data_IF_568144265131
#
_entry.id   IF_568144265131
#
_cell.length_a   1.000
_cell.length_b   1.000
_cell.length_c   1.000
_cell.angle_alpha   90.00
_cell.angle_beta   90.00
_cell.angle_gamma   90.00
#
_symmetry.space_group_name_H-M   'P 1'
#
loop_
_entity.id
_entity.type
_entity.pdbx_description
1 polymer ?
#
# COMPACT_ATOMS: atom_id res chain seq x y z
N UNK A 1 -9.85 -30.47 4.04
CA UNK A 1 -11.30 -30.28 4.87
C UNK A 1 -12.21 -31.26 3.95
N UNK A 2 -12.31 -32.27 4.92
CA UNK A 2 -13.01 -33.81 4.39
C UNK A 2 -14.86 -33.01 4.11
N UNK A 3 -15.07 -32.24 5.26
CA UNK A 3 -16.63 -31.79 5.08
C UNK A 3 -16.81 -30.99 5.31
N UNK A 4 -17.86 -30.08 4.72
CA UNK A 4 -18.59 -28.97 4.78
C UNK A 4 -19.80 -28.64 5.22
N UNK A 5 -20.09 -27.39 6.12
CA UNK A 5 -21.27 -27.42 6.56
C UNK A 5 -22.04 -27.34 5.20
N UNK A 6 -21.60 -26.96 4.10
CA UNK A 6 -22.86 -26.60 2.97
C UNK A 6 -21.86 -26.90 1.76
N UNK A 7 -22.68 -27.35 0.19
CA UNK A 7 -22.35 -27.92 -0.58
C UNK A 7 -21.68 -26.16 -0.65
N UNK A 8 -20.26 -26.08 -1.56
CA UNK A 8 -19.77 -24.92 -1.98
C UNK A 8 -20.20 -24.73 -2.99
N UNK A 9 -20.49 -23.13 -3.78
CA UNK A 9 -20.61 -22.42 -5.25
C UNK A 9 -19.10 -22.27 -5.52
N UNK A 10 -19.02 -22.41 -7.19
CA UNK A 10 -17.88 -21.41 -7.70
C UNK A 10 -17.46 -20.02 -7.24
N UNK A 11 -18.70 -19.63 -6.14
CA UNK A 11 -18.33 -18.27 -5.87
C UNK A 11 -18.22 -18.31 -4.38
N UNK A 12 -18.67 -19.28 -3.76
CA UNK A 12 -17.77 -19.51 -2.45
C UNK A 12 -16.26 -19.68 -2.74
N UNK A 13 -15.97 -20.40 -3.06
CA UNK A 13 -14.56 -21.62 -3.59
C UNK A 13 -14.01 -19.61 -4.05
N UNK A 14 -14.11 -19.00 -4.37
CA UNK A 14 -14.00 -17.67 -5.11
C UNK A 14 -13.40 -16.58 -4.35
N UNK A 15 -14.45 -16.25 -3.46
CA UNK A 15 -14.42 -15.42 -1.74
C UNK A 15 -12.91 -16.02 -1.17
N UNK A 16 -13.12 -17.69 -0.72
CA UNK A 16 -11.79 -18.12 0.00
C UNK A 16 -11.09 -18.12 -0.64
N UNK A 17 -10.60 -18.24 -2.07
CA UNK A 17 -9.27 -17.98 -2.68
C UNK A 17 -8.80 -16.85 -2.94
N UNK A 18 -9.33 -15.89 -2.55
CA UNK A 18 -8.84 -14.74 -3.01
C UNK A 18 -8.43 -14.21 -1.38
N UNK A 19 -9.49 -14.73 -0.05
CA UNK A 19 -9.10 -14.51 0.98
C UNK A 19 -8.00 -14.73 1.77
N UNK A 20 -7.65 -16.28 1.49
CA UNK A 20 -6.62 -17.24 1.91
C UNK A 20 -5.34 -16.78 0.85
N UNK A 21 -5.61 -16.43 -0.55
CA UNK A 21 -4.00 -15.87 -1.01
C UNK A 21 -3.66 -14.38 -0.33
N UNK A 22 -4.88 -13.34 0.01
CA UNK A 22 -4.27 -12.45 0.95
C UNK A 22 -3.52 -11.98 2.27
N UNK A 23 -3.58 -13.39 2.77
CA UNK A 23 -2.88 -14.03 4.33
C UNK A 23 -1.28 -13.61 3.82
N UNK A 24 -1.29 -13.75 2.60
CA UNK A 24 0.36 -13.80 2.49
C UNK A 24 0.76 -12.17 1.60
N UNK A 25 2.02 -11.71 1.40
CA UNK A 25 1.95 -10.18 0.78
C UNK A 25 2.20 -10.86 -0.23
N UNK A 26 1.53 -10.38 -1.49
CA UNK A 26 1.76 -10.02 -2.80
C UNK A 26 3.35 -9.73 -2.99
N UNK A 27 4.08 -9.44 -2.73
CA UNK A 27 5.55 -8.90 -2.99
C UNK A 27 6.73 -9.94 -1.86
N UNK A 28 5.82 -10.75 -1.41
CA UNK A 28 6.79 -11.49 -0.47
C UNK A 28 7.94 -12.35 -1.49
N UNK A 29 8.82 -13.19 -0.91
CA UNK A 29 10.13 -13.51 -1.88
C UNK A 29 9.29 -15.41 -2.24
N UNK A 30 9.89 -15.98 -3.17
CA UNK A 30 9.31 -17.71 -3.41
C UNK A 30 9.85 -18.48 -2.66
N UNK A 31 10.89 -18.10 -1.48
CA UNK A 31 10.99 -18.62 -0.38
C UNK A 31 10.61 -18.71 0.78
N UNK A 32 9.31 -17.31 0.83
CA UNK A 32 8.51 -16.94 2.48
C UNK A 32 7.70 -18.07 2.42
N UNK A 33 6.56 -18.25 3.13
CA UNK A 33 5.38 -19.17 3.12
C UNK A 33 4.43 -18.67 1.39
N UNK A 34 3.94 -20.00 0.88
CA UNK A 34 3.16 -19.80 -0.14
C UNK A 34 2.10 -20.35 0.34
N UNK A 35 1.23 -19.74 -0.11
CA UNK A 35 -0.66 -20.67 -0.08
C UNK A 35 -0.48 -21.27 -1.47
N UNK A 36 -0.86 -23.08 -1.40
CA UNK A 36 -1.52 -23.31 -2.94
C UNK A 36 -2.70 -23.54 -2.87
N UNK A 37 -3.56 -23.16 -3.56
CA UNK A 37 -5.23 -24.08 -3.18
C UNK A 37 -5.51 -24.58 -4.75
N UNK A 38 -5.90 -25.99 -4.48
CA UNK A 38 -6.90 -26.96 -5.94
C UNK A 38 -7.81 -27.11 -5.22
N UNK A 39 -8.25 -27.16 -6.74
CA UNK A 39 -10.09 -27.63 -6.40
C UNK A 39 -10.16 -29.22 -7.68
N UNK A 40 -10.74 -29.83 -7.29
CA UNK A 40 -11.06 -31.21 -8.35
C UNK A 40 -11.88 -30.70 -9.27
N UNK A 41 -12.54 -30.03 -8.78
CA UNK A 41 -13.81 -28.82 -10.11
C UNK A 41 -13.22 -27.76 -10.77
N UNK A 42 -11.88 -27.91 -10.54
CA UNK A 42 -11.28 -26.84 -11.65
C UNK A 42 -12.20 -25.46 -11.49
N UNK A 43 -12.15 -25.03 -10.47
CA UNK A 43 -13.31 -23.65 -10.41
C UNK A 43 -11.75 -22.76 -10.05
N UNK A 44 -10.59 -22.67 -10.16
CA UNK A 44 -9.43 -22.18 -10.12
C UNK A 44 -9.08 -21.39 -11.47
N UNK A 45 -9.73 -22.05 -12.43
CA UNK A 45 -10.22 -21.51 -14.14
C UNK A 45 -10.94 -20.43 -13.69
N UNK A 46 -9.57 -19.14 -14.66
CA UNK A 46 -10.11 -18.36 -15.00
C UNK A 46 -10.20 -17.05 -13.84
N UNK A 47 -9.33 -17.43 -12.36
CA UNK A 47 -8.92 -16.46 -11.77
C UNK A 47 -7.45 -15.84 -11.99
N UNK A 48 -7.51 -14.63 -11.64
CA UNK A 48 -6.23 -13.77 -12.36
C UNK A 48 -5.78 -13.87 -11.49
N UNK A 49 -4.32 -14.39 -12.22
CA UNK A 49 -3.17 -14.52 -11.04
C UNK A 49 -2.73 -12.90 -10.60
N UNK A 50 -1.69 -12.99 -9.32
CA UNK A 50 -1.53 -11.26 -9.20
C UNK A 50 -0.36 -11.34 -10.23
N UNK A 51 0.56 -11.92 -10.36
CA UNK A 51 1.59 -11.44 -11.48
C UNK A 51 0.62 -11.04 -13.01
N UNK A 52 -0.64 -11.18 -13.30
CA UNK A 52 -1.11 -10.89 -14.32
C UNK A 52 -1.74 -9.46 -14.07
N UNK A 53 -2.12 -9.31 -12.85
CA UNK A 53 -2.53 -8.19 -12.25
C UNK A 53 -0.94 -6.70 -12.31
N UNK A 54 -0.11 -7.27 -11.28
CA UNK A 54 1.14 -6.96 -11.75
C UNK A 54 1.55 -5.87 -12.91
N UNK A 55 1.64 -6.77 -14.11
CA UNK A 55 2.08 -6.70 -15.55
C UNK A 55 0.87 -5.57 -16.22
N UNK A 56 -0.11 -5.24 -15.45
CA UNK A 56 -1.08 -4.43 -16.15
C UNK A 56 -0.86 -2.49 -15.15
N UNK A 57 -0.46 -2.47 -13.83
CA UNK A 57 0.35 -1.36 -13.08
C UNK A 57 0.93 -0.65 -14.27
N UNK A 58 0.44 0.67 -14.38
CA UNK A 58 1.56 1.80 -15.34
C UNK A 58 2.64 1.87 -14.13
N UNK A 59 2.79 2.10 -12.88
CA UNK A 59 3.67 2.30 -11.74
C UNK A 59 4.07 1.60 -10.74
N UNK A 60 4.98 1.13 -10.65
CA UNK A 60 5.72 0.57 -9.29
C UNK A 60 6.41 1.45 -8.30
N UNK A 61 6.28 1.36 -7.18
CA UNK A 61 7.72 1.92 -6.43
C UNK A 61 7.54 1.12 -4.94
N UNK A 62 8.62 1.45 -4.41
CA UNK A 62 9.26 0.51 -3.15
C UNK A 62 9.70 1.40 -2.54
N UNK A 63 9.53 1.58 -1.01
CA UNK A 63 9.90 2.89 -0.16
C UNK A 63 10.86 1.73 0.76
N UNK A 64 12.26 1.82 1.42
CA UNK A 64 12.70 1.52 2.20
C UNK A 64 13.01 2.46 3.06
N UNK A 65 12.39 2.50 4.67
CA UNK A 65 12.77 3.60 5.37
C UNK A 65 13.91 3.15 6.07
N UNK A 66 14.85 3.97 6.90
CA UNK A 66 15.57 4.15 8.01
C UNK A 66 15.36 4.74 9.16
N UNK A 67 16.31 4.57 10.48
CA UNK A 67 16.29 5.21 11.63
C UNK A 67 17.11 6.63 11.55
N UNK A 68 17.18 7.50 11.72
CA UNK A 68 17.81 8.74 12.02
C UNK A 68 17.94 9.43 13.74
N UNK A 69 18.95 9.27 14.29
CA UNK A 69 19.12 9.04 15.78
C UNK A 69 18.94 11.14 16.02
N UNK A 70 18.74 11.76 16.43
CA UNK A 70 18.99 13.15 16.66
C UNK A 70 18.41 13.65 17.97
N UNK A 71 19.58 13.81 19.28
CA UNK A 71 19.46 14.31 20.74
C UNK A 71 18.53 12.73 21.30
N UNK A 72 18.97 11.65 20.89
CA UNK A 72 19.04 10.54 21.48
C UNK A 72 17.74 9.71 21.22
N UNK A 73 16.84 10.96 20.59
CA UNK A 73 15.41 10.43 19.83
C UNK A 73 15.15 9.76 18.37
N UNK A 74 14.99 8.56 18.34
CA UNK A 74 15.35 7.66 16.98
C UNK A 74 13.67 8.23 15.80
N UNK A 75 13.86 8.81 15.04
CA UNK A 75 13.29 9.46 13.40
C UNK A 75 13.19 8.56 12.18
N UNK A 76 12.27 8.55 11.81
CA UNK A 76 11.71 7.50 10.61
C UNK A 76 12.76 8.64 9.30
N UNK A 77 13.56 8.09 8.32
CA UNK A 77 13.68 8.50 7.13
C UNK A 77 13.43 7.43 5.96
N UNK A 78 13.21 7.90 4.84
CA UNK A 78 13.04 7.13 3.38
C UNK A 78 14.65 7.03 3.13
N UNK A 79 15.21 6.26 3.26
CA UNK A 79 16.45 5.40 2.93
C UNK A 79 16.59 5.35 1.42
N UNK A 80 15.33 4.78 0.83
CA UNK A 80 15.70 4.31 -0.30
C UNK A 80 14.01 4.55 -1.04
N UNK A 81 13.41 5.47 -2.01
CA UNK A 81 12.45 5.23 -2.87
C UNK A 81 12.53 5.31 -4.29
N UNK A 82 11.77 3.67 -4.63
CA UNK A 82 12.32 3.54 -6.21
C UNK A 82 10.80 3.91 -6.62
N UNK A 83 10.60 4.23 -7.89
CA UNK A 83 9.55 4.86 -8.61
C UNK A 83 9.80 4.16 -10.31
N UNK A 84 8.96 3.18 -10.21
CA UNK A 84 8.77 2.58 -12.34
C UNK A 84 7.85 2.99 -12.60
N UNK A 85 7.57 3.86 -13.90
CA UNK A 85 6.83 4.35 -14.79
C UNK A 85 7.05 3.24 -15.95
N UNK A 86 5.92 2.03 -15.95
CA UNK A 86 5.80 1.39 -17.58
C UNK A 86 4.45 1.89 -18.45
N UNK A 87 4.30 2.41 -19.31
CA UNK A 87 3.66 2.68 -20.13
C UNK A 87 3.43 1.36 -21.15
N UNK A 88 2.06 1.78 -21.58
CA UNK A 88 1.10 0.65 -22.69
C UNK A 88 1.98 1.04 -23.85
N UNK A 89 1.72 0.14 -24.81
CA UNK A 89 2.38 0.25 -25.96
C UNK A 89 1.72 1.20 -26.85
N UNK A 90 0.30 1.56 -26.61
CA UNK A 90 -0.27 2.30 -27.27
C UNK A 90 -0.25 4.02 -26.73
N UNK A 91 0.62 4.00 -25.88
CA UNK A 91 1.01 5.76 -25.27
C UNK A 91 2.18 6.31 -26.56
N UNK A 92 3.20 5.70 -26.63
CA UNK A 92 3.65 6.15 -27.39
C UNK A 92 3.17 6.42 -28.68
N UNK A 93 2.34 6.11 -29.19
CA UNK A 93 1.24 7.17 -30.04
C UNK A 93 0.71 8.23 -30.04
N UNK A 94 0.54 8.83 -29.07
CA UNK A 94 -0.21 9.68 -28.36
C UNK A 94 0.06 11.16 -28.68
N UNK A 95 1.99 11.48 -27.93
CA UNK A 95 2.31 12.44 -27.72
C UNK A 95 4.19 12.26 -27.94
N UNK A 96 4.84 13.28 -28.79
CA UNK A 96 6.41 13.32 -28.46
C UNK A 96 6.37 13.52 -26.85
N UNK A 97 5.68 14.23 -25.85
CA UNK A 97 5.79 14.59 -24.46
C UNK A 97 5.40 13.62 -23.27
N UNK A 98 4.64 12.10 -23.95
CA UNK A 98 4.77 10.81 -23.12
C UNK A 98 5.46 10.60 -23.09
N UNK A 99 6.11 9.92 -21.95
CA UNK A 99 6.84 9.31 -21.63
C UNK A 99 7.01 7.91 -22.19
N UNK A 100 7.63 7.55 -23.29
CA UNK A 100 7.77 6.59 -23.96
C UNK A 100 8.33 5.31 -23.58
N UNK A 101 9.44 5.67 -22.78
CA UNK A 101 10.55 4.27 -22.35
C UNK A 101 10.16 4.74 -20.31
N UNK A 102 11.05 3.46 -19.63
CA UNK A 102 10.97 2.82 -18.59
C UNK A 102 11.81 4.03 -17.93
N UNK A 103 10.58 4.82 -17.48
CA UNK A 103 11.22 6.13 -16.35
C UNK A 103 11.54 5.26 -14.81
N UNK A 104 12.55 5.50 -14.46
CA UNK A 104 12.94 4.86 -12.94
C UNK A 104 13.41 5.91 -12.27
N UNK A 105 13.01 6.12 -10.91
CA UNK A 105 13.43 7.44 -10.05
C UNK A 105 13.88 7.28 -8.60
N UNK A 106 15.01 7.21 -7.87
CA UNK A 106 15.42 6.77 -6.96
C UNK A 106 15.90 8.06 -6.16
N UNK A 107 15.04 8.22 -4.98
CA UNK A 107 15.33 9.39 -3.86
C UNK A 107 15.65 8.63 -2.80
N UNK A 108 16.74 9.23 -1.84
CA UNK A 108 17.89 8.59 -0.98
C UNK A 108 17.78 9.79 0.19
N UNK A 109 17.64 8.94 1.71
CA UNK A 109 17.77 10.43 2.54
C UNK A 109 16.87 11.20 2.77
N UNK A 110 15.88 10.98 2.34
CA UNK A 110 14.74 11.93 3.08
C UNK A 110 13.79 11.99 3.89
N UNK A 111 14.16 13.00 5.04
CA UNK A 111 13.17 13.12 6.06
C UNK A 111 11.97 12.67 6.08
N UNK A 112 11.13 11.81 7.25
CA UNK A 112 9.58 11.91 7.07
C UNK A 112 8.77 12.39 8.12
N UNK A 113 8.24 13.67 7.63
CA UNK A 113 7.73 14.81 8.84
C UNK A 113 6.41 14.63 8.64
N UNK A 114 5.56 15.42 9.65
CA UNK A 114 3.96 15.50 9.76
C UNK A 114 3.99 17.07 10.17
N UNK A 115 2.56 17.96 9.73
CA UNK A 115 2.36 19.59 10.35
C UNK A 115 2.03 19.24 11.88
N UNK A 116 2.70 19.92 12.31
CA UNK A 116 2.33 20.35 14.04
C UNK A 116 0.44 21.16 14.21
N UNK A 117 0.48 20.26 14.86
CA UNK A 117 -0.79 20.38 15.51
C UNK A 117 -1.00 21.87 16.15
N UNK A 118 -2.21 22.84 15.30
CA UNK A 118 -2.23 24.08 15.88
C UNK A 118 -2.81 23.99 16.98
N UNK A 119 -2.71 23.18 17.74
CA UNK A 119 -3.42 23.08 19.66
C UNK A 119 -1.97 23.67 20.67
N UNK A 120 -0.88 23.68 20.12
CA UNK A 120 0.35 24.33 21.17
C UNK A 120 0.37 25.82 20.71
N UNK A 121 -0.59 26.48 19.88
CA UNK A 121 -0.26 27.76 19.47
C UNK A 121 0.15 28.57 20.46
N UNK A 122 -0.58 28.29 21.77
CA UNK A 122 -1.05 29.84 22.51
C UNK A 122 0.34 30.24 23.37
N UNK A 123 1.38 30.22 23.27
CA UNK A 123 2.65 30.21 24.02
C UNK A 123 3.74 30.92 23.14
N UNK A 124 3.76 30.91 21.76
CA UNK A 124 5.35 31.15 20.76
C UNK A 124 4.35 32.40 19.57
N UNK A 125 4.01 33.39 19.84
CA UNK A 125 3.44 34.72 18.66
C UNK A 125 5.21 35.63 18.64
N UNK A 126 6.17 35.09 18.57
CA UNK A 126 7.41 35.34 18.95
C UNK A 126 8.10 35.08 17.04
N UNK A 127 7.92 35.96 16.11
CA UNK A 127 8.47 36.10 14.77
C UNK A 127 9.64 34.78 14.13
N UNK A 128 10.52 34.11 15.13
CA UNK A 128 10.85 33.06 14.87
C UNK A 128 9.99 31.46 14.74
N UNK A 129 9.04 31.70 14.98
CA UNK A 129 8.44 30.59 14.95
C UNK A 129 7.79 30.03 13.80
N UNK A 130 7.63 30.62 12.59
CA UNK A 130 7.60 30.93 11.37
C UNK A 130 8.23 29.83 10.42
N UNK A 131 9.18 29.36 11.34
CA UNK A 131 9.98 28.70 10.50
C UNK A 131 10.36 26.77 10.99
N UNK A 132 8.97 26.25 11.23
CA UNK A 132 8.93 25.01 11.72
C UNK A 132 7.40 24.52 11.77
N UNK A 133 6.58 24.56 10.39
CA UNK A 133 5.76 23.92 10.35
C UNK A 133 5.37 22.84 10.40
N UNK A 134 6.44 21.71 10.41
CA UNK A 134 6.74 20.58 10.56
C UNK A 134 7.29 20.09 11.51
N UNK A 135 7.23 18.97 11.65
CA UNK A 135 8.13 17.95 12.73
C UNK A 135 8.56 16.89 12.06
N UNK A 136 9.56 16.11 12.39
CA UNK A 136 10.27 14.48 12.30
C UNK A 136 9.30 13.79 13.18
N UNK A 137 9.07 12.50 12.16
CA UNK A 137 7.79 11.61 13.10
C UNK A 137 9.01 10.96 13.70
N UNK A 138 8.96 9.80 15.04
CA UNK A 138 9.41 9.08 15.62
C UNK A 138 9.32 7.77 15.47
N UNK A 139 10.01 6.83 14.98
CA UNK A 139 9.72 5.55 14.90
C UNK A 139 10.22 4.11 15.97
N UNK A 140 10.08 4.88 17.22
CA UNK A 140 10.01 4.25 18.49
C UNK A 140 9.12 3.39 18.88
N UNK A 141 8.99 2.29 18.53
CA UNK A 141 8.20 1.14 18.63
C UNK A 141 7.57 0.44 17.33
N UNK A 142 7.40 1.33 16.30
CA UNK A 142 7.86 0.41 14.86
C UNK A 142 8.30 0.32 14.10
N UNK A 143 9.61 0.83 14.51
CA UNK A 143 10.83 0.93 13.45
C UNK A 143 10.84 1.17 12.79
N UNK A 144 11.77 0.45 11.46
CA UNK A 144 11.86 0.53 10.33
C UNK A 144 10.49 -0.21 9.29
N UNK A 145 10.00 0.36 8.02
CA UNK A 145 9.43 -0.40 7.07
C UNK A 145 9.54 -0.31 5.96
N UNK A 146 9.39 -1.43 5.14
CA UNK A 146 9.11 -1.29 3.84
C UNK A 146 7.79 -1.21 2.93
N UNK A 147 7.23 -0.09 2.11
CA UNK A 147 6.47 -0.48 1.38
C UNK A 147 6.46 -0.81 0.05
N UNK A 148 5.72 -1.23 -0.69
CA UNK A 148 5.82 -1.69 -2.16
C UNK A 148 4.79 -1.62 -2.60
N UNK A 149 4.80 -1.32 -3.28
CA UNK A 149 2.97 -1.51 -4.40
C UNK A 149 2.86 -1.23 -5.82
N UNK A 150 1.58 -1.50 -6.68
CA UNK A 150 1.47 -0.77 -7.63
C UNK A 150 0.48 0.30 -7.94
N UNK A 151 0.51 0.64 -8.83
CA UNK A 151 -0.69 1.91 -9.10
C UNK A 151 -1.12 2.02 -10.58
N UNK A 152 -2.41 1.88 -10.51
CA UNK A 152 -3.29 1.68 -11.70
C UNK A 152 -3.95 3.14 -12.30
N UNK A 153 -4.10 3.01 -13.08
CA UNK A 153 -4.78 4.24 -14.09
C UNK A 153 -6.40 3.29 -14.91
N UNK A 154 -7.46 3.29 -14.57
CA UNK A 154 -8.49 3.21 -15.10
C UNK A 154 -9.45 3.77 -15.90
N UNK A 155 -9.08 4.99 -16.86
CA UNK A 155 -9.45 6.24 -17.22
C UNK A 155 -9.76 5.38 -18.73
N UNK A 156 -10.88 5.40 -19.07
CA UNK A 156 -11.21 4.57 -20.71
C UNK A 156 -10.28 4.89 -21.70
N UNK A 157 -9.69 6.27 -21.70
CA UNK A 157 -8.53 6.63 -22.56
C UNK A 157 -7.23 5.93 -22.04
N UNK A 158 -6.88 6.12 -21.17
CA UNK A 158 -5.52 5.05 -20.81
C UNK A 158 -5.85 3.59 -20.63
N UNK A 159 -6.74 2.84 -20.90
CA UNK A 159 -7.10 1.59 -21.18
C UNK A 159 -7.05 1.41 -22.54
N UNK A 160 -7.52 2.40 -23.24
CA UNK A 160 -8.06 2.07 -24.76
C UNK A 160 -6.49 1.73 -25.47
N UNK A 161 -5.31 2.38 -24.64
CA UNK A 161 -4.14 2.59 -25.50
C UNK A 161 -3.17 0.96 -25.01
N UNK A 162 -3.67 0.09 -24.32
CA UNK A 162 -3.49 -0.97 -23.71
C UNK A 162 -3.70 -1.98 -24.39
N UNK A 163 -3.28 -3.17 -24.15
CA UNK A 163 -3.04 -4.79 -24.95
C UNK A 163 -4.69 -4.95 -23.76
N UNK A 164 -5.18 -4.96 -22.98
CA UNK A 164 -5.24 -5.90 -21.65
C UNK A 164 -7.14 -6.27 -22.35
N UNK A 165 -6.78 -7.47 -22.40
CA UNK A 165 -8.45 -8.25 -22.91
C UNK A 165 -9.13 -8.41 -21.84
N UNK A 166 -9.00 -8.87 -21.10
CA UNK A 166 -9.90 -8.41 -19.48
C UNK A 166 -9.96 -7.48 -18.83
N UNK A 167 -10.30 -5.76 -19.63
CA UNK A 167 -10.56 -4.53 -18.55
C UNK A 167 -10.86 -4.46 -17.74
N UNK A 168 -12.31 -5.65 -17.53
CA UNK A 168 -13.14 -5.44 -16.73
C UNK A 168 -12.73 -6.59 -15.37
N UNK A 169 -12.35 -7.33 -15.40
CA UNK A 169 -11.24 -7.99 -14.79
C UNK A 169 -10.70 -8.02 -13.50
N UNK A 170 -9.62 -6.87 -14.27
CA UNK A 170 -8.61 -6.77 -13.56
C UNK A 170 -9.51 -5.46 -12.98
N UNK A 171 -9.68 -4.02 -13.17
CA UNK A 171 -10.04 -3.32 -12.50
C UNK A 171 -11.25 -3.57 -11.16
N UNK A 172 -11.69 -4.92 -11.48
CA UNK A 172 -12.95 -5.31 -10.28
C UNK A 172 -11.62 -6.50 -9.07
N UNK A 173 -10.89 -6.62 -9.68
CA UNK A 173 -9.90 -7.10 -9.01
C UNK A 173 -9.18 -6.10 -7.86
N UNK A 174 -8.57 -4.99 -8.83
CA UNK A 174 -8.17 -3.71 -8.12
C UNK A 174 -8.80 -3.33 -6.84
N UNK A 175 -9.79 -2.99 -7.48
CA UNK A 175 -11.44 -2.41 -6.69
C UNK A 175 -11.52 -3.22 -5.49
N UNK A 176 -11.75 -4.64 -5.51
CA UNK A 176 -12.10 -5.56 -4.04
C UNK A 176 -10.87 -5.25 -3.51
N UNK A 177 -9.74 -5.70 -4.33
CA UNK A 177 -8.55 -6.01 -3.57
C UNK A 177 -7.06 -4.94 -3.24
N UNK A 178 -7.78 -3.68 -3.80
CA UNK A 178 -6.69 -3.13 -3.96
C UNK A 178 -6.75 -2.18 -2.31
N UNK A 179 -5.95 -1.05 -2.34
CA UNK A 179 -5.44 -0.70 -0.89
C UNK A 179 -3.97 -0.90 -0.80
N UNK A 180 -3.92 -0.52 1.34
CA UNK A 180 -2.89 -0.38 1.34
C UNK A 180 -2.65 -1.69 2.81
N UNK A 181 -2.42 -2.39 2.17
CA UNK A 181 -2.53 -3.76 3.40
C UNK A 181 -1.19 -3.76 4.29
N UNK A 182 -1.35 -4.05 5.65
CA UNK A 182 -0.24 -4.38 6.80
C UNK A 182 0.12 -5.74 7.15
N UNK A 183 1.56 -5.86 6.46
CA UNK A 183 1.97 -7.20 7.25
C UNK A 183 3.22 -7.25 8.04
N UNK A 184 2.95 -7.71 8.82
CA UNK A 184 4.09 -8.82 10.05
C UNK A 184 4.59 -9.95 10.41
N UNK A 185 6.17 -9.69 9.78
CA UNK A 185 6.86 -11.24 9.49
C UNK A 185 5.94 -12.06 8.32
N UNK A 186 5.80 -11.38 7.28
CA UNK A 186 4.86 -11.72 6.04
C UNK A 186 3.57 -12.53 6.76
N UNK A 187 2.94 -12.62 7.64
CA UNK A 187 1.65 -12.65 7.87
C UNK A 187 0.75 -11.12 8.09
N UNK A 188 -0.53 -11.68 7.56
CA UNK A 188 -0.94 -9.92 7.50
C UNK A 188 -1.68 -10.06 8.48
N UNK A 189 -1.85 -8.57 8.77
CA UNK A 189 -2.62 -7.86 9.95
C UNK A 189 -4.37 -7.33 9.36
N UNK A 190 -4.87 -7.89 10.00
CA UNK A 190 -6.62 -7.60 9.40
C UNK A 190 -6.46 -6.00 10.45
N UNK A 191 -7.93 -5.17 9.95
CA UNK A 191 -8.44 -4.97 8.69
C UNK A 191 -7.74 -4.50 7.42
N UNK A 192 -6.55 -3.60 7.50
CA UNK A 192 -5.89 -2.78 6.71
C UNK A 192 -5.91 -2.83 5.21
N UNK A 193 -6.43 -1.94 4.82
CA UNK A 193 -6.44 -2.20 3.30
C UNK A 193 -7.98 -3.49 2.53
N UNK A 194 -8.71 -3.70 3.70
CA UNK A 194 -10.09 -4.62 3.20
C UNK A 194 -10.57 -3.58 2.53
N UNK A 195 -11.65 -4.38 1.78
CA UNK A 195 -12.71 -3.54 0.94
C UNK A 195 -13.22 -2.95 1.44
N UNK A 196 -13.52 -1.27 1.45
CA UNK A 196 -14.05 -0.57 2.25
C UNK A 196 -13.61 0.37 3.43
N UNK A 197 -12.25 -0.25 3.56
CA UNK A 197 -11.79 0.56 4.71
C UNK A 197 -10.34 1.36 4.08
N UNK A 198 -10.58 2.46 4.49
CA UNK A 198 -9.77 3.44 3.94
C UNK A 198 -8.80 4.16 5.25
N UNK A 199 -8.14 3.34 6.01
CA UNK A 199 -7.41 3.42 7.14
C UNK A 199 -6.05 4.90 7.25
N UNK A 200 -5.66 4.72 5.77
CA UNK A 200 -4.90 6.05 5.62
C UNK A 200 -5.76 7.37 4.98
N UNK A 201 -7.08 7.47 4.84
CA UNK A 201 -8.12 8.41 4.18
C UNK A 201 -7.35 8.64 2.52
N UNK A 202 -6.75 7.46 1.90
CA UNK A 202 -6.57 8.12 0.20
C UNK A 202 -8.19 8.35 -0.92
N UNK A 203 -9.13 7.78 0.01
CA UNK A 203 -10.08 8.25 -0.84
C UNK A 203 -10.80 9.52 -0.68
N UNK A 204 -10.62 9.90 0.64
CA UNK A 204 -11.15 11.28 0.87
C UNK A 204 -10.38 12.28 0.77
N UNK A 205 -9.10 11.91 0.53
CA UNK A 205 -7.79 13.00 0.06
C UNK A 205 -7.98 12.93 -1.68
N UNK A 206 -8.27 11.86 -2.56
CA UNK A 206 -8.31 12.09 -3.38
C UNK A 206 -10.03 12.28 -4.27
N UNK A 207 -11.01 12.24 -3.25
CA UNK A 207 -12.36 13.30 -3.28
C UNK A 207 -11.99 14.85 -3.42
N UNK A 208 -10.62 15.37 -2.67
CA UNK A 208 -10.37 16.68 -2.39
C UNK A 208 -9.39 17.33 -3.44
N UNK A 209 -8.99 16.57 -3.94
CA UNK A 209 -7.25 16.44 -5.27
C UNK A 209 -7.76 15.30 -6.17
N UNK A 210 -8.60 15.13 -6.78
CA UNK A 210 -8.78 14.03 -7.85
C UNK A 210 -7.22 13.77 -9.08
N UNK A 211 -6.87 15.10 -9.58
CA UNK A 211 -5.81 14.66 -10.04
C UNK A 211 -4.04 14.50 -9.39
N UNK A 212 -3.71 14.39 -8.71
CA UNK A 212 -2.87 14.76 -7.41
C UNK A 212 -2.74 13.60 -6.60
N UNK A 213 -3.95 12.79 -5.97
CA UNK A 213 -3.76 11.73 -4.96
C UNK A 213 -4.61 10.55 -6.04
N UNK A 214 -3.91 9.25 -4.73
CA UNK A 214 -4.62 7.90 -5.43
C UNK A 214 -5.86 7.74 -4.07
N UNK A 215 -6.26 6.87 -5.03
CA UNK A 215 -7.47 6.63 -3.96
C UNK A 215 -7.19 4.98 -3.91
N UNK A 216 -7.61 4.42 -3.25
CA UNK A 216 -7.31 2.78 -2.60
C UNK A 216 -7.77 1.82 -3.59
N UNK A 217 -8.95 2.11 -4.51
CA UNK A 217 -9.00 1.48 -5.87
C UNK A 217 -8.41 1.77 -7.40
N UNK A 218 -7.06 2.33 -7.12
CA UNK A 218 -5.73 2.41 -7.80
C UNK A 218 -4.52 2.01 -7.51
N UNK A 219 -5.09 1.16 -6.38
CA UNK A 219 -3.64 0.82 -5.13
C UNK A 219 -3.58 -0.34 -4.90
N UNK A 220 -2.68 -1.37 -5.28
CA UNK A 220 -2.01 -2.41 -4.61
C UNK A 220 -1.20 -2.36 -3.63
N UNK A 221 -0.66 -2.08 -2.53
CA UNK A 221 0.49 -2.07 -1.40
C UNK A 221 0.11 -2.41 -0.79
N UNK A 222 1.70 -2.74 -0.05
CA UNK A 222 1.85 -3.30 1.42
C UNK A 222 2.76 -2.84 2.10
N UNK A 223 2.67 -2.65 3.17
CA UNK A 223 3.28 -2.09 4.39
C UNK A 223 3.97 -3.15 4.93
N UNK A 224 4.99 -3.67 5.26
CA UNK A 224 5.76 -4.81 5.67
C UNK A 224 6.62 -4.47 7.03
N UNK A 225 6.50 -4.87 8.16
CA UNK A 225 6.76 -4.77 9.68
C UNK A 225 7.93 -6.18 10.17
N UNK A 226 8.45 -5.71 10.66
CA UNK A 226 8.96 -6.98 11.66
C UNK A 226 8.41 -6.94 12.85
N UNK A 227 8.01 -7.99 13.83
CA UNK A 227 7.45 -7.97 15.14
C UNK A 227 9.25 -7.87 15.71
N UNK A 228 10.07 -8.30 15.72
CA UNK A 228 10.85 -7.11 16.51
C UNK A 228 11.27 -5.80 16.91
N UNK A 229 11.10 -5.04 15.95
CA UNK A 229 11.19 -3.73 15.51
C UNK A 229 9.74 -3.09 16.15
N UNK A 230 8.41 -3.80 15.36
CA UNK A 230 7.27 -3.28 16.07
C UNK A 230 6.84 -3.39 17.25
N UNK A 231 7.51 -3.23 18.71
CA UNK A 231 6.52 -4.02 19.80
C UNK A 231 5.40 -2.83 19.87
N UNK A 232 6.02 -1.94 20.11
CA UNK A 232 4.82 -0.86 20.22
C UNK A 232 3.65 -1.05 19.32
N UNK A 233 3.70 -1.38 18.38
CA UNK A 233 2.22 -1.85 17.77
C UNK A 233 1.37 -2.88 18.39
N UNK A 234 1.04 -2.71 19.36
CA UNK A 234 -0.03 -3.99 19.80
C UNK A 234 -1.17 -4.42 19.28
N UNK A 235 -1.51 -5.65 18.92
CA UNK A 235 -2.35 -5.79 18.10
C UNK A 235 -4.12 -6.25 19.18
N UNK A 236 -4.65 -5.72 18.43
CA UNK A 236 -6.42 -5.86 19.14
C UNK A 236 -6.20 -7.14 19.55
N UNK A 237 -7.18 -7.59 20.89
CA UNK A 237 -7.66 -9.38 21.04
C UNK A 237 -7.86 -10.01 19.86
N UNK A 238 -9.28 -9.27 19.28
CA UNK A 238 -9.54 -10.01 18.24
C UNK A 238 -8.70 -9.97 16.56
N UNK A 239 -7.37 -9.89 16.94
CA UNK A 239 -6.69 -9.51 15.56
C UNK A 239 -6.83 -8.55 14.61
N UNK A 240 -7.97 -7.77 14.40
CA UNK A 240 -8.83 -6.76 13.37
C UNK A 240 -7.70 -5.42 13.77
N UNK A 241 -6.69 -5.60 13.53
CA UNK A 241 -5.41 -4.48 13.28
C UNK A 241 -4.99 -4.00 14.97
N UNK A 242 -4.22 -2.86 15.31
CA UNK A 242 -3.41 -2.39 16.15
C UNK A 242 -4.34 -1.73 16.85
N UNK A 243 -3.77 -1.50 18.50
CA UNK A 243 -4.40 -0.68 19.38
C UNK A 243 -3.86 1.17 18.40
N UNK A 244 -4.88 2.04 18.91
CA UNK A 244 -4.43 3.40 18.22
C UNK A 244 -4.29 4.19 19.57
N UNK A 245 -2.36 3.68 19.49
CA UNK A 245 -1.62 4.59 20.61
C UNK A 245 -0.72 5.50 19.61
N UNK A 246 -0.12 6.24 20.16
CA UNK A 246 0.84 7.32 19.01
C UNK A 246 1.91 6.27 18.89
N UNK A 247 2.37 5.39 18.76
CA UNK A 247 2.92 4.41 18.24
C UNK A 247 2.65 4.02 16.67
N UNK A 248 0.83 3.62 17.17
CA UNK A 248 0.18 4.01 15.50
C UNK A 248 0.07 5.07 14.76
N UNK A 249 -0.34 6.37 15.64
CA UNK A 249 -0.56 7.43 15.12
C UNK A 249 0.94 7.85 14.10
N UNK A 250 1.79 7.79 14.99
CA UNK A 250 3.60 8.06 13.93
C UNK A 250 3.45 7.01 13.08
N UNK A 251 3.24 5.73 13.05
CA UNK A 251 3.36 4.79 12.01
C UNK A 251 2.33 5.15 10.94
N UNK A 252 1.00 5.56 10.86
CA UNK A 252 -0.29 5.78 9.95
C UNK A 252 0.51 7.07 9.29
N UNK A 253 0.80 7.85 10.70
CA UNK A 253 1.53 9.07 9.38
C UNK A 253 2.84 9.36 8.80
N UNK A 254 3.34 8.24 9.08
CA UNK A 254 5.07 7.87 7.72
C UNK A 254 4.38 6.96 6.79
N UNK A 255 3.63 6.45 6.77
CA UNK A 255 2.74 5.39 5.33
C UNK A 255 2.21 7.00 4.82
N UNK A 256 1.43 7.96 5.26
CA UNK A 256 0.69 9.21 4.54
C UNK A 256 1.66 9.78 4.14
N UNK A 257 2.61 10.18 4.88
CA UNK A 257 3.58 11.22 4.40
C UNK A 257 4.04 10.28 2.59
N UNK A 258 4.74 8.71 3.10
CA UNK A 258 5.79 8.20 2.08
C UNK A 258 4.41 8.63 0.39
N UNK A 259 3.04 7.81 0.58
CA UNK A 259 2.25 8.16 -0.16
C UNK A 259 1.14 9.33 -0.77
N UNK A 260 1.77 10.45 -0.42
CA UNK A 260 1.23 11.72 -0.64
C UNK A 260 2.60 12.41 -1.61
#
# INVERSE_FOLDING_TARGET
ITSLRKAWEKTDFRTFYRNAMSLVSPFSSKDDFQIKIKSNLNWEHGLISIDKIKKYALWYFKVITDSNIVDGKSYIKIKEFTYKFTPYKGMTKISSKIVTEKDEYILKDCDIKRKKDKENKKEEENSESKKNKYENISNDGFGNIIIEGYIYDFDTKTLDLSDISDRSGIRNYVKENGGVRVYRDGMRIYDYGEFGDDWLGLDQSRINAPTSKIGNKLILSSVSLTRQESKGLEEKTNREGFIENEVFNNFRDSVIFILN
#
